data_IF_485740056395
#
_entry.id   IF_485740056395
#
_cell.length_a   1.000
_cell.length_b   1.000
_cell.length_c   1.000
_cell.angle_alpha   90.00
_cell.angle_beta   90.00
_cell.angle_gamma   90.00
#
_symmetry.space_group_name_H-M   'P 1'
#
loop_
_entity.id
_entity.type
_entity.pdbx_description
1 polymer ?
#
# COMPACT_ATOMS: atom_id res chain seq x y z
N UNK A 1 -22.89 -20.20 5.66
CA UNK A 1 -22.01 -20.39 6.30
C UNK A 1 -20.91 -21.27 5.25
N UNK A 2 -21.16 -22.82 4.96
CA UNK A 2 -20.43 -23.31 4.87
C UNK A 2 -19.87 -22.89 2.99
N UNK A 3 -21.09 -23.21 2.49
CA UNK A 3 -20.68 -23.19 1.14
C UNK A 3 -19.91 -21.81 0.82
N UNK A 4 -20.13 -20.45 1.05
CA UNK A 4 -19.41 -19.44 1.17
C UNK A 4 -18.13 -19.62 1.48
N UNK A 5 -18.14 -19.87 2.44
CA UNK A 5 -16.48 -20.71 3.14
C UNK A 5 -15.73 -21.52 1.88
N UNK A 6 -16.67 -22.52 0.71
CA UNK A 6 -16.37 -23.15 0.16
C UNK A 6 -15.79 -22.32 -1.00
N UNK A 7 -16.78 -21.40 -1.50
CA UNK A 7 -17.03 -20.41 -2.62
C UNK A 7 -15.64 -19.93 -2.40
N UNK A 8 -14.95 -18.98 -1.37
CA UNK A 8 -13.79 -18.22 -1.18
C UNK A 8 -12.46 -19.45 -1.32
N UNK A 9 -12.70 -20.42 -0.58
CA UNK A 9 -11.81 -21.45 -0.38
C UNK A 9 -11.35 -21.92 -1.55
N UNK A 10 -12.32 -22.26 -2.76
CA UNK A 10 -12.47 -22.77 -3.86
C UNK A 10 -12.17 -21.48 -4.79
N UNK A 11 -12.19 -20.47 -4.81
CA UNK A 11 -11.75 -19.14 -5.29
C UNK A 11 -10.01 -19.55 -5.43
N UNK A 12 -9.70 -19.53 -3.99
CA UNK A 12 -8.46 -19.08 -3.21
C UNK A 12 -7.87 -20.42 -3.66
N UNK A 13 -8.89 -21.67 -3.61
CA UNK A 13 -7.51 -23.15 -4.33
C UNK A 13 -7.77 -23.33 -5.74
N UNK A 14 -8.62 -22.52 -6.48
CA UNK A 14 -7.90 -22.30 -8.20
C UNK A 14 -6.96 -21.24 -8.39
N UNK A 15 -6.80 -19.98 -7.35
CA UNK A 15 -5.74 -19.31 -7.68
C UNK A 15 -4.39 -19.89 -7.08
N UNK A 16 -4.52 -20.85 -5.82
CA UNK A 16 -3.60 -21.82 -5.81
C UNK A 16 -3.09 -22.76 -6.01
N UNK A 17 -4.18 -23.25 -7.50
CA UNK A 17 -4.13 -24.97 -8.44
C UNK A 17 -2.52 -24.67 -9.06
N UNK A 18 -1.80 -23.69 -9.36
CA UNK A 18 -0.90 -23.33 -10.49
C UNK A 18 0.33 -23.02 -9.71
N UNK A 19 1.56 -23.81 -9.65
CA UNK A 19 3.04 -23.88 -9.00
C UNK A 19 3.85 -23.36 -8.49
N UNK A 20 4.23 -23.85 -7.41
CA UNK A 20 5.03 -22.80 -6.71
C UNK A 20 6.27 -22.55 -7.52
N UNK A 21 6.32 -21.38 -7.65
CA UNK A 21 7.45 -20.34 -8.44
C UNK A 21 8.36 -20.12 -7.74
N UNK A 22 9.48 -20.83 -7.49
CA UNK A 22 10.42 -19.38 -6.80
C UNK A 22 10.81 -17.74 -7.16
N UNK A 23 9.93 -17.22 -6.58
CA UNK A 23 10.28 -15.90 -7.58
C UNK A 23 12.05 -15.57 -7.47
N UNK A 24 12.17 -14.67 -8.61
CA UNK A 24 13.87 -14.09 -8.21
C UNK A 24 14.06 -12.94 -7.69
N UNK A 25 13.41 -13.03 -6.60
CA UNK A 25 13.64 -12.33 -5.93
C UNK A 25 14.81 -11.66 -5.31
N UNK A 26 15.42 -9.85 -5.14
CA UNK A 26 16.30 -9.68 -4.93
C UNK A 26 16.31 -9.25 -3.20
N UNK A 27 17.69 -9.97 -2.83
CA UNK A 27 17.71 -10.34 -1.23
C UNK A 27 19.02 -9.02 -0.91
N UNK A 28 18.69 -7.84 -0.15
CA UNK A 28 19.63 -7.41 0.09
C UNK A 28 20.96 -8.05 0.52
N UNK A 29 22.29 -7.84 0.49
CA UNK A 29 23.50 -8.62 1.03
C UNK A 29 23.35 -8.13 1.90
N UNK A 30 23.53 -9.05 3.59
CA UNK A 30 23.77 -9.15 4.72
C UNK A 30 24.63 -8.66 5.20
N UNK A 31 24.87 -7.08 5.54
CA UNK A 31 26.59 -6.48 6.18
C UNK A 31 25.88 -6.30 7.47
N UNK A 32 26.68 -7.22 8.43
CA UNK A 32 26.41 -7.19 9.82
C UNK A 32 27.19 -5.70 10.38
N UNK A 33 26.33 -4.96 10.85
CA UNK A 33 26.70 -3.66 11.37
C UNK A 33 25.58 -3.86 12.72
N UNK A 34 26.04 -3.74 13.83
CA UNK A 34 25.58 -3.91 15.21
C UNK A 34 25.10 -2.14 14.87
N UNK A 35 23.84 -2.19 14.90
CA UNK A 35 22.86 -0.65 15.79
C UNK A 35 22.20 -1.23 16.90
N UNK A 36 22.56 -0.72 17.86
CA UNK A 36 21.98 -0.62 19.26
C UNK A 36 21.03 -0.28 19.34
N UNK A 37 20.16 0.00 18.37
CA UNK A 37 18.24 0.43 18.19
C UNK A 37 17.68 -0.26 16.65
N UNK A 38 16.76 -1.01 17.29
CA UNK A 38 15.46 -1.60 16.06
C UNK A 38 14.36 -0.53 16.27
N UNK A 39 14.23 -0.38 15.12
CA UNK A 39 12.65 0.35 15.40
C UNK A 39 11.45 -0.29 14.77
N UNK A 40 10.28 -0.83 15.10
CA UNK A 40 9.48 -1.53 14.99
C UNK A 40 8.99 -1.13 13.36
N UNK A 41 8.23 -1.71 12.52
CA UNK A 41 8.06 -1.98 11.27
C UNK A 41 6.57 -2.02 11.15
N UNK A 42 6.28 -1.35 10.53
CA UNK A 42 4.81 -0.93 9.73
C UNK A 42 4.52 -1.23 8.84
N UNK A 43 3.48 -2.32 8.43
CA UNK A 43 3.13 -2.99 7.18
C UNK A 43 1.64 -2.25 6.43
N UNK A 44 1.75 -1.86 5.30
CA UNK A 44 0.59 -1.35 5.15
C UNK A 44 0.11 -2.14 3.86
N UNK A 45 -1.13 -2.50 3.67
CA UNK A 45 -1.54 -3.16 2.50
C UNK A 45 -2.13 -2.14 1.59
N UNK A 46 -2.01 -2.84 0.15
CA UNK A 46 -2.46 -2.11 -1.16
C UNK A 46 -4.39 -2.04 -1.27
N UNK A 47 -4.84 -2.07 -2.27
CA UNK A 47 -5.98 -1.98 -2.71
C UNK A 47 -6.79 -3.57 -2.57
N UNK A 48 -7.61 -3.88 -2.10
CA UNK A 48 -8.46 -4.84 -1.57
C UNK A 48 -7.70 -5.21 -0.28
N UNK A 49 -6.51 -5.17 -0.01
CA UNK A 49 -6.01 -5.11 1.13
C UNK A 49 -6.88 -5.23 2.63
N UNK A 50 -6.46 -5.68 3.76
CA UNK A 50 -6.94 -5.68 5.11
C UNK A 50 -5.59 -6.30 6.01
N UNK A 51 -6.20 -5.55 7.16
CA UNK A 51 -4.91 -5.93 8.01
C UNK A 51 -4.88 -6.83 9.52
N UNK A 52 -3.98 -7.03 10.02
CA UNK A 52 -4.41 -8.18 11.09
C UNK A 52 -5.37 -8.14 11.96
N UNK A 53 -5.73 -7.29 12.24
CA UNK A 53 -7.01 -6.93 13.52
C UNK A 53 -8.28 -7.18 12.71
N UNK A 54 -8.35 -7.76 11.37
CA UNK A 54 -9.61 -8.23 10.61
C UNK A 54 -9.64 -9.52 10.59
N UNK A 55 -10.98 -9.83 10.34
CA UNK A 55 -11.61 -11.49 10.92
C UNK A 55 -10.84 -12.40 9.79
N UNK A 56 -10.89 -11.70 8.34
CA UNK A 56 -10.29 -12.63 7.50
C UNK A 56 -8.70 -12.96 7.26
N UNK A 57 -7.69 -12.24 7.84
CA UNK A 57 -6.61 -12.54 8.29
C UNK A 57 -6.12 -13.68 9.19
N UNK A 58 -7.16 -14.00 9.94
CA UNK A 58 -7.14 -15.90 10.50
C UNK A 58 -6.92 -16.49 9.78
N UNK A 59 -8.46 -16.56 8.35
CA UNK A 59 -7.81 -17.33 7.72
C UNK A 59 -7.23 -17.30 6.41
N UNK A 60 -6.90 -15.68 6.34
CA UNK A 60 -6.15 -15.55 4.67
C UNK A 60 -5.39 -14.12 5.00
N UNK A 61 -3.64 -13.96 5.86
CA UNK A 61 -3.39 -13.17 6.13
C UNK A 61 -2.71 -12.65 4.84
N UNK A 62 -2.92 -10.91 4.71
CA UNK A 62 -2.50 -9.79 3.44
C UNK A 62 -1.01 -10.74 3.17
N UNK A 63 -0.27 -10.23 4.19
CA UNK A 63 1.22 -10.93 4.86
C UNK A 63 1.49 -11.85 4.17
N UNK A 64 1.94 -12.55 3.76
CA UNK A 64 2.41 -14.01 3.20
C UNK A 64 1.31 -14.60 2.89
N UNK A 65 0.02 -14.32 2.64
CA UNK A 65 -1.10 -14.86 1.60
C UNK A 65 -0.87 -16.47 1.93
N UNK A 66 -0.32 -17.02 0.81
CA UNK A 66 -0.49 -18.73 0.57
C UNK A 66 0.59 -19.18 0.63
N UNK A 67 1.57 -18.30 1.41
CA UNK A 67 3.11 -19.03 1.83
C UNK A 67 2.82 -19.33 3.39
N UNK A 68 2.35 -18.23 4.28
CA UNK A 68 2.70 -18.48 5.78
C UNK A 68 2.00 -16.95 6.08
N UNK A 69 1.88 -16.76 7.96
CA UNK A 69 1.75 -15.81 8.50
C UNK A 69 2.79 -15.09 8.67
N UNK A 70 3.51 -14.03 7.70
CA UNK A 70 4.65 -13.45 7.96
C UNK A 70 4.84 -12.76 8.87
N UNK A 71 3.77 -11.86 9.04
CA UNK A 71 3.45 -11.03 10.66
C UNK A 71 4.26 -12.16 11.83
N UNK A 72 3.21 -12.61 12.06
CA UNK A 72 3.78 -13.91 13.54
C UNK A 72 5.46 -14.64 12.77
N UNK A 73 5.35 -14.63 11.65
CA UNK A 73 6.77 -15.35 11.22
C UNK A 73 8.46 -14.55 11.83
N UNK A 74 7.97 -13.39 11.48
CA UNK A 74 8.80 -12.17 11.89
C UNK A 74 9.01 -12.00 12.91
N UNK A 75 8.12 -11.86 13.84
CA UNK A 75 8.09 -11.61 15.35
C UNK A 75 8.81 -12.98 15.97
N UNK A 76 8.40 -14.33 15.59
CA UNK A 76 9.19 -15.00 16.06
C UNK A 76 10.63 -15.33 15.42
N UNK A 77 11.01 -14.29 14.62
CA UNK A 77 12.56 -13.98 14.59
C UNK A 77 12.96 -12.76 15.68
N UNK A 78 12.32 -12.52 16.19
CA UNK A 78 12.45 -10.91 17.05
C UNK A 78 12.11 -9.99 16.22
N UNK A 79 11.35 -9.28 15.13
CA UNK A 79 11.24 -8.33 14.58
C UNK A 79 9.85 -7.60 15.25
N UNK A 80 10.06 -7.40 15.67
CA UNK A 80 8.70 -6.03 15.77
C UNK A 80 8.24 -5.40 15.07
N UNK A 81 6.86 -5.71 14.31
CA UNK A 81 6.37 -5.49 13.62
C UNK A 81 4.83 -5.60 14.20
N UNK A 82 4.10 -4.99 13.12
CA UNK A 82 2.77 -4.88 12.71
C UNK A 82 2.36 -4.58 11.44
N UNK A 83 0.80 -5.03 10.95
CA UNK A 83 0.18 -4.70 9.77
C UNK A 83 -0.96 -3.82 10.06
N UNK A 84 -1.03 -2.31 9.64
CA UNK A 84 -2.01 -1.36 9.93
C UNK A 84 -3.63 -1.74 8.77
N UNK A 85 -4.81 -1.79 9.46
CA UNK A 85 -5.67 -2.32 8.48
C UNK A 85 -6.27 -0.60 8.08
N UNK A 86 -6.05 0.04 6.71
CA UNK A 86 -6.74 0.94 6.47
C UNK A 86 -7.96 1.18 5.17
N UNK A 87 -8.72 1.69 5.12
CA UNK A 87 -9.42 1.77 3.93
C UNK A 87 -8.98 0.87 2.61
N UNK A 88 -9.59 -0.24 2.23
CA UNK A 88 -9.29 -1.13 1.12
C UNK A 88 -9.38 -0.45 -0.06
N UNK A 89 -10.31 0.62 -0.37
CA UNK A 89 -11.26 1.69 -1.69
C UNK A 89 -11.11 2.89 -1.04
N UNK A 90 -10.65 3.50 -0.02
CA UNK A 90 -10.33 4.95 0.34
C UNK A 90 -9.00 5.14 -0.22
N UNK A 91 -9.44 6.63 -0.53
CA UNK A 91 -8.49 7.55 -0.97
C UNK A 91 -7.26 7.06 -0.06
N UNK A 92 -5.66 7.67 -0.58
CA UNK A 92 -4.57 8.03 -0.15
C UNK A 92 -4.50 8.75 0.77
N UNK A 93 -5.42 9.46 1.06
CA UNK A 93 -5.64 10.95 2.29
C UNK A 93 -6.32 10.32 3.46
N UNK A 94 -7.71 9.67 3.19
CA UNK A 94 -8.48 8.81 3.97
C UNK A 94 -7.61 7.60 4.81
N UNK A 95 -6.77 6.99 3.87
CA UNK A 95 -5.79 5.82 4.39
C UNK A 95 -4.78 6.57 5.31
N UNK A 96 -4.17 7.85 5.27
CA UNK A 96 -3.09 8.21 5.64
C UNK A 96 -3.67 8.86 7.23
N UNK A 97 -4.68 9.31 7.18
CA UNK A 97 -5.24 9.59 8.38
C UNK A 97 -5.37 8.36 9.36
N UNK A 98 -5.97 7.35 8.59
CA UNK A 98 -6.50 6.62 9.48
C UNK A 98 -4.77 5.50 10.23
N UNK A 99 -4.10 5.30 9.01
CA UNK A 99 -2.94 4.94 9.43
C UNK A 99 -1.93 5.90 10.87
N UNK A 100 -2.63 6.83 10.45
CA UNK A 100 -1.76 8.08 11.60
C UNK A 100 -2.79 7.60 13.38
N UNK A 101 -4.30 7.76 12.68
CA UNK A 101 -5.27 7.26 14.33
C UNK A 101 -4.53 5.99 14.73
N UNK A 102 -4.70 4.80 13.93
CA UNK A 102 -3.89 3.43 14.54
C UNK A 102 -2.53 3.93 15.23
N UNK A 103 -1.56 4.41 14.46
CA UNK A 103 -0.22 4.86 15.51
C UNK A 103 -0.41 5.04 16.29
N UNK A 104 -1.07 6.05 16.37
CA UNK A 104 -1.00 6.96 18.04
C UNK A 104 -2.40 6.72 18.94
N UNK A 105 -3.11 5.79 18.87
CA UNK A 105 -4.38 5.38 19.08
C UNK A 105 -5.56 6.72 19.39
N UNK A 106 -5.75 7.31 18.66
CA UNK A 106 -6.26 8.71 18.67
C UNK A 106 -8.05 8.21 17.61
N UNK A 107 -8.19 9.55 17.31
CA UNK A 107 -9.83 9.22 16.59
C UNK A 107 -9.05 9.83 15.25
N UNK A 108 -9.83 9.06 14.41
CA UNK A 108 -9.33 9.08 12.66
C UNK A 108 -10.05 11.17 12.34
N UNK A 109 -9.03 11.76 11.90
CA UNK A 109 -9.22 12.91 11.84
C UNK A 109 -9.01 13.12 9.88
N UNK A 110 -9.69 13.53 9.33
CA UNK A 110 -10.02 13.54 7.73
C UNK A 110 -9.99 14.96 7.38
N UNK A 111 -9.20 15.68 8.29
CA UNK A 111 -9.75 17.28 8.04
C UNK A 111 -10.45 17.73 7.50
N UNK A 112 -10.99 19.41 8.37
CA UNK A 112 -11.77 20.10 8.50
C UNK A 112 -12.11 20.82 6.58
N UNK A 113 -10.71 20.67 5.99
CA UNK A 113 -10.92 21.47 4.70
C UNK A 113 -11.12 20.07 3.57
N UNK A 114 -10.42 18.98 4.21
CA UNK A 114 -10.16 18.32 2.92
C UNK A 114 -11.64 17.34 2.86
N UNK A 115 -12.38 17.38 4.39
CA UNK A 115 -13.65 16.62 4.36
C UNK A 115 -14.86 17.09 3.88
N UNK A 116 -15.12 18.60 3.92
CA UNK A 116 -15.56 19.84 3.33
C UNK A 116 -15.73 19.38 1.43
N UNK A 117 -14.46 20.09 1.20
CA UNK A 117 -14.58 19.08 0.05
C UNK A 117 -14.93 18.24 -0.99
N UNK A 118 -14.83 17.34 -0.07
CA UNK A 118 -14.94 16.00 -0.80
C UNK A 118 -16.37 15.56 -0.03
N UNK A 119 -17.37 16.12 0.82
CA UNK A 119 -18.41 15.86 0.86
C UNK A 119 -18.62 14.57 2.11
N UNK A 120 -18.28 14.40 2.91
CA UNK A 120 -17.90 13.26 4.16
C UNK A 120 -17.89 13.80 5.28
N UNK A 121 -17.68 12.69 5.99
CA UNK A 121 -17.29 13.17 7.56
C UNK A 121 -15.53 13.33 7.97
N UNK A 122 -15.75 14.79 8.66
CA UNK A 122 -14.56 15.08 9.03
C UNK A 122 -13.69 13.66 10.29
N UNK A 123 -14.77 13.01 10.56
CA UNK A 123 -14.23 12.08 11.99
C UNK A 123 -14.71 10.75 11.52
N UNK A 124 -13.28 10.15 11.59
CA UNK A 124 -13.81 8.59 11.70
C UNK A 124 -14.15 7.63 12.94
N UNK A 125 -13.42 6.72 13.14
CA UNK A 125 -13.54 5.98 14.16
C UNK A 125 -12.47 6.09 15.35
N UNK A 126 -12.37 5.47 15.93
CA UNK A 126 -11.12 5.73 17.64
C UNK A 126 -10.79 4.67 18.17
N UNK A 127 -9.21 5.06 18.11
CA UNK A 127 -8.37 3.53 18.61
C UNK A 127 -8.31 4.24 20.01
N UNK A 128 -8.48 3.29 20.80
CA UNK A 128 -8.27 3.62 22.13
C UNK A 128 -6.55 3.06 22.98
N UNK A 129 -5.64 2.39 21.80
CA UNK A 129 -4.44 1.91 21.96
C UNK A 129 -3.52 2.31 20.82
N UNK A 130 -2.63 2.81 21.24
CA UNK A 130 -1.12 2.77 20.04
C UNK A 130 -0.54 1.63 19.47
N UNK A 131 -0.28 1.60 18.13
CA UNK A 131 -0.01 0.53 17.31
C UNK A 131 1.50 0.08 18.19
N UNK A 132 2.11 2.18 17.98
CA UNK A 132 3.14 2.16 18.90
C UNK A 132 3.28 3.02 19.47
N UNK A 133 3.85 2.13 20.89
CA UNK A 133 4.31 2.91 21.98
C UNK A 133 4.93 4.17 21.61
N UNK A 134 4.93 4.78 22.17
CA UNK A 134 5.66 6.72 22.27
C UNK A 134 6.12 6.75 21.14
N UNK A 135 6.14 6.15 20.14
CA UNK A 135 5.84 7.10 19.23
C UNK A 135 6.33 8.43 18.81
N UNK A 136 7.21 8.87 18.25
CA UNK A 136 7.64 10.49 18.31
C UNK A 136 7.67 10.89 19.51
N UNK A 137 8.38 10.18 20.68
CA UNK A 137 8.83 10.80 21.82
C UNK A 137 10.03 10.57 22.04
N UNK A 138 11.15 10.78 22.81
CA UNK A 138 12.49 10.61 23.06
C UNK A 138 12.78 9.52 23.79
N UNK A 139 13.48 8.67 24.15
CA UNK A 139 13.93 7.94 24.84
C UNK A 139 15.07 8.50 25.94
N UNK A 140 14.94 7.47 26.99
CA UNK A 140 16.16 7.58 27.84
C UNK A 140 17.88 8.03 27.31
N UNK A 141 18.42 7.62 26.19
CA UNK A 141 19.17 7.82 25.82
C UNK A 141 18.90 9.49 24.48
N UNK A 142 18.04 10.25 24.82
CA UNK A 142 17.89 11.40 23.84
C UNK A 142 17.31 11.29 22.60
N UNK A 143 17.54 9.63 22.13
CA UNK A 143 17.07 9.07 20.86
C UNK A 143 15.47 9.08 20.13
N UNK A 144 14.90 9.86 19.03
CA UNK A 144 13.66 9.92 18.88
C UNK A 144 12.94 7.82 18.79
N UNK A 145 12.11 8.07 19.11
CA UNK A 145 11.22 6.61 18.98
C UNK A 145 10.99 6.95 17.58
N UNK A 146 11.68 5.90 16.49
CA UNK A 146 10.97 6.33 14.78
C UNK A 146 10.01 4.78 14.89
N UNK A 147 9.52 5.32 13.23
CA UNK A 147 9.28 3.70 12.82
C UNK A 147 10.04 3.38 11.45
N UNK A 148 9.71 2.23 10.71
CA UNK A 148 10.00 1.76 9.68
C UNK A 148 8.56 1.48 8.61
N UNK A 149 8.52 2.30 7.47
CA UNK A 149 7.31 1.78 7.03
C UNK A 149 7.39 0.95 5.74
N UNK A 150 6.66 -0.29 5.97
CA UNK A 150 6.79 -1.04 4.09
C UNK A 150 5.18 -1.40 3.87
N UNK A 151 4.89 -0.43 2.35
CA UNK A 151 3.91 -0.16 1.96
C UNK A 151 3.96 -1.38 0.47
N UNK A 152 3.38 -2.33 0.44
CA UNK A 152 2.63 -2.81 -0.52
C UNK A 152 1.63 -2.20 -1.62
N UNK A 153 1.82 -2.11 -2.99
CA UNK A 153 1.16 -1.44 -3.87
C UNK A 153 0.56 -0.42 -3.78
N UNK A 154 -0.40 0.15 -3.45
CA UNK A 154 -1.01 1.36 -3.10
C UNK A 154 -1.12 2.08 -1.55
N UNK A 155 -0.56 0.84 -1.27
CA UNK A 155 0.03 0.92 0.58
C UNK A 155 1.40 1.97 0.91
N UNK A 156 2.22 1.84 -0.45
CA UNK A 156 3.26 2.45 -0.54
C UNK A 156 2.69 4.52 -0.84
N UNK A 157 2.03 4.48 -1.70
CA UNK A 157 1.34 5.49 -2.01
C UNK A 157 0.97 6.01 -0.40
N UNK A 158 -0.17 5.28 0.03
CA UNK A 158 -0.28 5.95 1.82
C UNK A 158 1.25 6.23 2.97
N UNK A 159 1.61 5.45 2.70
CA UNK A 159 3.12 5.29 3.61
C UNK A 159 4.07 6.46 3.34
N UNK A 160 3.83 7.10 1.61
CA UNK A 160 4.41 8.30 1.32
C UNK A 160 3.67 9.50 1.57
N UNK A 161 2.48 9.61 1.63
CA UNK A 161 1.84 10.91 1.81
C UNK A 161 2.01 10.79 3.47
N UNK A 162 1.76 9.72 4.41
CA UNK A 162 2.08 9.92 5.85
C UNK A 162 3.10 10.42 6.37
N UNK A 163 4.32 10.08 5.71
CA UNK A 163 5.45 10.95 5.58
C UNK A 163 5.68 12.44 5.40
N UNK A 164 4.83 12.27 3.88
CA UNK A 164 5.19 13.92 3.84
C UNK A 164 4.01 14.91 4.49
N UNK A 165 2.88 14.42 5.46
CA UNK A 165 1.86 15.02 6.07
C UNK A 165 2.50 15.24 7.35
N UNK A 166 3.44 14.67 7.72
CA UNK A 166 4.37 13.88 9.49
C UNK A 166 5.47 15.67 9.16
N UNK A 167 6.05 15.39 7.93
CA UNK A 167 6.84 16.09 7.94
C UNK A 167 6.17 17.90 7.34
N UNK A 168 5.91 17.77 6.64
CA UNK A 168 5.59 19.64 6.25
C UNK A 168 3.75 20.20 6.58
N UNK A 169 3.30 19.34 7.47
CA UNK A 169 1.08 19.00 7.28
C UNK A 169 0.78 19.39 6.16
N UNK A 170 -0.12 19.87 6.01
CA UNK A 170 -1.22 20.49 5.10
C UNK A 170 -1.25 22.14 5.18
N UNK A 171 -0.99 22.58 4.37
CA UNK A 171 -1.01 24.30 4.45
C UNK A 171 -2.66 24.89 4.52
N UNK A 172 -3.13 23.90 3.46
CA UNK A 172 -4.82 24.39 3.68
C UNK A 172 -5.56 24.00 5.12
N UNK A 173 -5.40 22.88 5.62
CA UNK A 173 -5.96 22.75 7.01
C UNK A 173 -5.36 23.31 8.21
N UNK A 174 -3.64 24.18 7.73
CA UNK A 174 -3.38 24.66 9.19
C UNK A 174 -4.20 26.40 9.08
N UNK A 175 -4.02 26.61 7.79
CA UNK A 175 -4.81 28.10 7.37
C UNK A 175 -6.09 28.08 8.04
N UNK A 176 -7.22 26.98 7.70
CA UNK A 176 -8.75 26.87 8.08
C UNK A 176 -8.95 26.31 9.13
N UNK A 177 -8.45 25.50 9.95
CA UNK A 177 -8.75 24.85 11.21
C UNK A 177 -8.13 25.62 12.28
N UNK A 178 -8.82 25.90 13.10
CA UNK A 178 -8.48 26.41 14.70
C UNK A 178 -7.11 25.49 15.32
N UNK A 179 -6.20 26.19 15.41
CA UNK A 179 -5.23 25.90 16.88
C UNK A 179 -5.40 24.37 17.73
N UNK A 180 -6.68 24.49 18.15
CA UNK A 180 -6.71 23.73 19.00
C UNK A 180 -7.67 22.58 18.50
N UNK A 181 -7.75 22.60 16.99
CA UNK A 181 -9.45 21.58 16.79
C UNK A 181 -7.83 20.64 15.55
N UNK A 182 -6.88 21.72 15.14
CA UNK A 182 -6.70 20.83 13.82
C UNK A 182 -5.68 19.40 14.45
N UNK A 183 -5.79 18.78 13.56
CA UNK A 183 -4.94 16.95 14.03
C UNK A 183 -3.42 17.58 13.65
N UNK A 184 -2.56 16.99 14.70
CA UNK A 184 -1.24 16.97 15.13
C UNK A 184 -0.70 16.06 13.64
N UNK A 185 -1.43 15.65 12.78
CA UNK A 185 -0.77 15.17 11.57
C UNK A 185 -0.83 16.17 10.51
N UNK A 186 -1.73 16.75 10.54
CA UNK A 186 -1.85 18.32 9.40
C UNK A 186 -0.33 19.19 9.74
N UNK A 187 0.02 19.55 11.08
CA UNK A 187 0.97 20.60 11.43
C UNK A 187 2.22 20.57 10.90
N UNK A 188 2.52 19.06 10.29
CA UNK A 188 3.70 19.05 9.93
C UNK A 188 5.02 18.80 11.34
N UNK A 189 6.03 18.98 11.14
CA UNK A 189 7.42 19.69 11.91
C UNK A 189 7.63 18.10 12.77
N UNK A 190 7.30 16.81 12.24
CA UNK A 190 7.73 15.48 12.65
C UNK A 190 8.12 14.37 11.49
N UNK A 191 9.34 14.70 10.65
CA UNK A 191 9.77 14.06 9.57
C UNK A 191 10.58 12.90 10.40
N UNK A 192 11.48 13.31 11.59
CA UNK A 192 11.98 12.39 12.50
C UNK A 192 11.21 11.69 13.14
N UNK A 193 10.30 11.04 12.89
CA UNK A 193 9.34 10.35 13.55
C UNK A 193 9.50 8.84 12.77
N UNK A 194 9.96 9.22 11.61
CA UNK A 194 10.10 7.86 10.48
C UNK A 194 11.47 7.43 10.07
N UNK A 195 12.11 6.40 10.26
CA UNK A 195 13.44 6.24 9.91
C UNK A 195 13.29 5.96 8.43
N UNK A 196 13.04 4.70 7.90
CA UNK A 196 12.43 4.40 6.38
C UNK A 196 11.08 4.45 5.97
N UNK A 197 10.77 4.79 4.48
CA UNK A 197 9.89 4.23 3.77
C UNK A 197 10.58 3.45 2.61
N UNK A 198 9.88 2.05 2.79
CA UNK A 198 10.15 1.16 1.95
C UNK A 198 8.65 0.53 1.05
N UNK A 199 8.60 0.72 -0.67
CA UNK A 199 7.77 1.00 -1.59
C UNK A 199 8.07 -0.69 -2.10
N UNK A 200 6.82 -1.36 -2.14
CA UNK A 200 7.13 -2.51 -2.93
C UNK A 200 5.95 -2.85 -3.84
N UNK A 201 6.19 -2.97 -4.98
CA UNK A 201 5.46 -3.14 -6.31
C UNK A 201 4.72 -1.73 -6.34
N UNK A 202 4.79 -0.63 -6.07
CA UNK A 202 4.00 0.78 -5.71
C UNK A 202 3.86 1.81 -7.16
N UNK A 203 2.81 2.02 -7.73
CA UNK A 203 2.35 2.43 -8.74
C UNK A 203 3.01 4.49 -7.99
N UNK A 204 4.04 4.06 -7.95
CA UNK A 204 4.51 5.70 -7.72
C UNK A 204 4.22 6.83 -8.36
N UNK A 205 4.54 6.41 -9.65
CA UNK A 205 3.44 7.59 -10.64
C UNK A 205 2.79 6.82 -11.32
N UNK A 206 1.82 5.55 -10.69
CA UNK A 206 0.35 5.88 -11.61
C UNK A 206 0.52 4.16 -12.30
N UNK A 207 -0.37 3.60 -12.93
CA UNK A 207 -0.26 2.59 -13.78
C UNK A 207 -1.12 2.60 -15.15
N UNK A 208 -0.57 2.38 -15.75
CA UNK A 208 -1.16 2.57 -17.10
C UNK A 208 -2.24 1.35 -17.04
N UNK A 209 -2.46 0.55 -16.38
CA UNK A 209 -3.49 -0.65 -15.89
C UNK A 209 -5.31 0.68 -16.08
N UNK A 210 -4.75 2.03 -15.38
CA UNK A 210 -6.19 2.80 -14.92
C UNK A 210 -6.65 2.99 -16.14
N UNK A 211 -5.98 3.26 -16.95
CA UNK A 211 -6.30 4.25 -18.53
C UNK A 211 -6.78 2.92 -19.02
N UNK A 212 -6.42 1.66 -19.22
CA UNK A 212 -7.25 0.17 -19.44
C UNK A 212 -8.68 0.02 -19.03
N UNK A 213 -8.45 0.01 -17.80
CA UNK A 213 -9.68 -0.12 -17.42
C UNK A 213 -10.75 0.88 -17.32
N UNK A 214 -10.63 2.26 -17.36
CA UNK A 214 -11.35 3.55 -18.38
C UNK A 214 -11.60 3.20 -19.31
N UNK A 215 -10.70 2.92 -20.00
CA UNK A 215 -11.13 2.87 -22.18
C UNK A 215 -12.06 1.29 -22.19
N UNK A 216 -12.23 0.16 -21.18
CA UNK A 216 -13.34 -0.86 -21.18
C UNK A 216 -14.08 -0.56 -20.44
N UNK A 217 -14.40 0.66 -19.76
CA UNK A 217 -15.72 1.07 -18.40
C UNK A 217 -15.38 -1.09 -17.39
N UNK A 218 -14.54 -0.64 -17.52
CA UNK A 218 -14.49 -2.22 -16.02
C UNK A 218 -14.11 -1.17 -14.97
N UNK A 219 -14.20 -0.07 -14.37
CA UNK A 219 -15.05 0.72 -13.03
C UNK A 219 -15.57 0.36 -13.19
N UNK A 220 -17.23 0.18 -14.22
CA UNK A 220 -18.29 0.35 -13.75
C UNK A 220 -18.79 -1.57 -13.79
N UNK A 221 -17.96 -2.35 -14.21
CA UNK A 221 -17.94 -3.45 -14.01
C UNK A 221 -17.49 -4.11 -12.43
N UNK A 222 -16.51 -3.38 -12.35
CA UNK A 222 -15.74 -3.71 -10.73
C UNK A 222 -17.16 -3.20 -9.24
N UNK A 223 -17.58 -1.90 -10.09
CA UNK A 223 -18.60 -1.09 -9.30
C UNK A 223 -19.66 -2.33 -9.08
N UNK A 224 -20.06 -3.23 -10.18
CA UNK A 224 -21.44 -4.15 -9.79
C UNK A 224 -21.01 -5.06 -8.77
N UNK A 225 -19.52 -5.72 -9.14
CA UNK A 225 -18.86 -7.21 -8.27
C UNK A 225 -19.02 -6.23 -6.77
N UNK A 226 -18.14 -5.50 -6.38
CA UNK A 226 -18.63 -4.57 -5.40
C UNK A 226 -19.55 -4.48 -4.79
N UNK A 227 -20.84 -4.18 -5.78
CA UNK A 227 -22.00 -4.19 -4.89
C UNK A 227 -22.43 -5.14 -4.82
N UNK A 228 -22.10 -6.48 -5.74
CA UNK A 228 -22.72 -7.82 -5.35
C UNK A 228 -21.69 -8.61 -4.42
N UNK A 229 -20.82 -8.35 -3.92
CA UNK A 229 -20.14 -8.71 -2.78
C UNK A 229 -19.79 -7.58 -1.63
N UNK A 230 -20.57 -6.74 -1.46
CA UNK A 230 -21.18 -6.05 -0.60
C UNK A 230 -22.32 -6.41 -0.07
N UNK A 231 -23.06 -6.55 -0.87
CA UNK A 231 -24.52 -7.04 -0.72
C UNK A 231 -24.81 -8.74 -0.02
N UNK A 232 -23.72 -9.37 -0.33
CA UNK A 232 -23.64 -10.71 0.50
C UNK A 232 -22.96 -10.47 1.93
N UNK A 233 -21.85 -9.73 1.95
CA UNK A 233 -21.13 -9.67 3.11
C UNK A 233 -22.49 -8.66 4.35
N UNK A 234 -22.76 -7.81 3.43
CA UNK A 234 -24.07 -6.84 4.70
C UNK A 234 -24.88 -7.71 5.18
N UNK A 235 -25.19 -8.95 4.30
CA UNK A 235 -26.28 -9.74 5.19
C UNK A 235 -26.27 -10.97 5.82
N UNK A 236 -25.16 -11.01 6.41
CA UNK A 236 -24.31 -12.42 6.58
C UNK A 236 -23.77 -11.96 8.19
N UNK A 237 -23.11 -13.21 9.07
CA UNK A 237 -23.18 -12.90 10.10
C UNK A 237 -21.38 -12.65 10.36
N UNK A 238 -20.91 -12.33 8.82
CA UNK A 238 -19.04 -12.03 8.52
C UNK A 238 -19.22 -10.83 8.60
N UNK A 239 -20.10 -9.58 9.28
CA UNK A 239 -20.06 -8.24 10.09
C UNK A 239 -18.66 -8.27 10.79
N UNK A 240 -17.38 -7.84 10.25
CA UNK A 240 -15.98 -7.95 11.20
C UNK A 240 -15.38 -8.95 10.46
N UNK A 241 -15.70 -9.53 9.84
CA UNK A 241 -14.68 -10.46 8.80
C UNK A 241 -14.03 -9.32 8.04
N UNK A 242 -14.67 -8.82 7.17
CA UNK A 242 -13.78 -7.77 6.26
C UNK A 242 -14.06 -6.38 6.57
N UNK A 243 -13.03 -5.94 7.04
CA UNK A 243 -13.79 -4.36 7.08
C UNK A 243 -13.22 -3.39 6.27
N UNK A 244 -14.38 -2.45 6.10
CA UNK A 244 -13.97 -0.98 4.41
C UNK A 244 -13.54 0.21 5.05
N UNK A 245 -14.02 0.46 6.54
CA UNK A 245 -13.22 1.85 6.89
C UNK A 245 -14.53 2.84 6.81
N UNK A 246 -15.24 2.54 6.11
CA UNK A 246 -16.46 3.52 5.50
C UNK A 246 -16.62 4.64 6.82
N UNK A 247 -16.48 4.56 7.74
CA UNK A 247 -17.48 5.95 8.79
C UNK A 247 -17.26 7.44 8.32
N UNK A 248 -16.64 7.62 7.37
CA UNK A 248 -16.50 9.18 6.60
C UNK A 248 -17.86 9.05 6.05
N UNK A 249 -18.04 8.05 5.75
CA UNK A 249 -19.45 8.11 4.82
C UNK A 249 -20.57 7.76 5.78
N UNK A 250 -20.37 8.25 6.86
CA UNK A 250 -21.44 7.68 8.06
C UNK A 250 -21.74 6.08 8.07
N UNK A 251 -21.12 4.80 7.41
CA UNK A 251 -21.20 3.85 7.83
C UNK A 251 -20.28 2.97 8.94
N UNK A 252 -21.16 3.13 10.25
CA UNK A 252 -20.05 2.56 11.22
C UNK A 252 -20.01 0.76 11.50
N UNK A 253 -19.41 -0.15 11.35
CA UNK A 253 -19.31 -1.27 11.43
C UNK A 253 -19.36 -1.54 13.26
N UNK A 254 -20.41 -1.74 13.99
CA UNK A 254 -20.64 -2.15 14.90
C UNK A 254 -21.06 -3.68 14.93
N UNK A 255 -20.05 -4.36 15.85
CA UNK A 255 -20.27 -5.51 15.87
C UNK A 255 -21.37 -6.02 16.39
N UNK A 256 -22.54 -6.44 15.63
CA UNK A 256 -23.81 -7.16 16.09
C UNK A 256 -25.20 -6.07 15.75
N UNK A 257 -24.62 -5.22 14.94
CA UNK A 257 -25.18 -4.26 13.99
C UNK A 257 -25.88 -5.00 12.62
N UNK A 258 -27.06 -4.71 12.11
CA UNK A 258 -26.83 -5.67 11.02
C UNK A 258 -26.92 -4.20 9.78
N UNK A 259 -25.88 -3.95 9.31
CA UNK A 259 -26.04 -2.96 8.60
C UNK A 259 -26.15 -3.77 6.92
N UNK A 260 -27.55 -2.61 6.44
CA UNK A 260 -28.37 -2.79 5.16
C UNK A 260 -27.80 -2.60 3.92
N UNK A 261 -27.71 -4.04 2.95
CA UNK A 261 -27.12 -3.53 1.32
C UNK A 261 -27.04 -2.29 1.04
N UNK A 262 -28.14 -1.61 1.21
CA UNK A 262 -27.98 -0.01 0.79
C UNK A 262 -27.23 0.77 1.16
N UNK A 263 -27.09 0.61 2.95
CA UNK A 263 -25.83 1.64 3.32
C UNK A 263 -24.61 1.28 2.82
N UNK A 264 -24.53 -0.06 2.23
CA UNK A 264 -22.88 -0.20 1.95
C UNK A 264 -23.01 0.25 0.09
N UNK A 265 -24.21 0.06 -0.38
CA UNK A 265 -24.34 0.50 -1.56
C UNK A 265 -23.88 2.20 -1.33
N UNK A 266 -24.67 2.76 -0.95
CA UNK A 266 -24.81 4.27 -0.95
C UNK A 266 -23.51 4.55 -0.35
N UNK A 267 -22.46 4.31 0.16
CA UNK A 267 -21.04 4.32 0.52
C UNK A 267 -20.03 4.75 -0.98
N UNK A 268 -20.37 2.95 -1.11
CA UNK A 268 -19.22 2.41 -2.31
C UNK A 268 -19.93 3.45 -3.48
N UNK A 269 -21.13 3.78 -4.10
CA UNK A 269 -21.43 4.70 -4.76
C UNK A 269 -21.37 6.24 -4.17
N UNK A 270 -21.24 6.91 -3.02
CA UNK A 270 -20.76 8.29 -2.84
C UNK A 270 -19.21 7.92 -3.12
N UNK A 271 -18.05 7.08 -2.41
CA UNK A 271 -16.46 6.66 -3.13
C UNK A 271 -16.14 6.98 -4.70
N UNK A 272 -17.22 6.40 -5.22
CA UNK A 272 -16.83 6.20 -6.61
C UNK A 272 -17.57 7.37 -7.40
N UNK A 273 -18.72 8.17 -6.53
CA UNK A 273 -19.01 9.36 -7.22
C UNK A 273 -17.90 10.34 -7.00
N UNK A 274 -17.03 10.09 -6.17
CA UNK A 274 -15.93 11.40 -5.59
C UNK A 274 -14.88 11.03 -6.86
N UNK A 275 -14.51 12.43 -7.66
CA UNK A 275 -13.58 12.88 -8.82
C UNK A 275 -12.40 12.42 -8.22
N UNK A 276 -11.65 13.00 -7.22
CA UNK A 276 -10.50 12.94 -6.99
C UNK A 276 -9.83 12.57 -5.43
N UNK A 277 -10.95 12.04 -4.88
CA UNK A 277 -10.78 11.39 -2.98
C UNK A 277 -11.67 9.83 -3.49
N UNK A 278 -10.73 9.28 -4.05
CA UNK A 278 -10.98 7.95 -4.28
C UNK A 278 -9.86 7.11 -4.89
N UNK A 279 -9.75 5.51 -4.73
CA UNK A 279 -8.71 5.14 -5.28
C UNK A 279 -8.22 4.71 -6.63
N UNK A 280 -9.34 4.88 -7.37
CA UNK A 280 -8.94 4.70 -9.18
C UNK A 280 -8.35 6.23 -9.29
N UNK A 281 -8.71 7.52 -8.65
CA UNK A 281 -8.19 8.56 -9.30
C UNK A 281 -6.60 8.20 -8.67
N UNK A 282 -6.28 8.01 -7.58
CA UNK A 282 -4.60 8.04 -7.10
C UNK A 282 -3.81 6.79 -7.63
N UNK A 283 -4.27 5.76 -8.06
CA UNK A 283 -3.85 4.45 -8.85
C UNK A 283 -3.65 5.50 -10.54
N UNK A 284 -4.12 6.25 -10.74
CA UNK A 284 -4.30 6.69 -11.90
C UNK A 284 -2.87 7.54 -11.98
N UNK A 285 -2.41 8.21 -13.43
CA UNK A 285 -1.48 8.60 -13.41
C UNK A 285 -1.09 9.56 -13.32
N UNK A 286 -2.46 10.74 -12.86
CA UNK A 286 -2.66 12.09 -12.76
C UNK A 286 -3.07 12.02 -11.25
N UNK A 287 -3.81 11.23 -10.68
CA UNK A 287 -3.82 11.26 -9.02
C UNK A 287 -2.09 10.91 -8.63
N UNK A 288 -1.44 10.17 -9.13
CA UNK A 288 0.24 9.93 -8.26
C UNK A 288 1.10 10.78 -8.99
N UNK A 289 0.74 11.82 -10.08
CA UNK A 289 1.29 12.97 -10.16
C UNK A 289 1.07 13.92 -9.33
N UNK A 290 -0.60 14.17 -8.75
CA UNK A 290 -0.69 15.11 -7.65
C UNK A 290 -0.03 14.72 -6.46
N UNK A 291 0.10 13.16 -6.05
CA UNK A 291 0.57 13.26 -4.92
C UNK A 291 2.39 13.62 -4.95
N UNK A 292 2.74 13.46 -5.49
CA UNK A 292 4.39 13.45 -6.24
C UNK A 292 4.60 15.08 -6.29
N UNK A 293 3.72 16.14 -6.65
CA UNK A 293 3.91 17.62 -6.68
C UNK A 293 4.06 18.07 -5.72
N UNK A 294 3.19 16.85 -4.46
CA UNK A 294 2.74 17.31 -3.05
C UNK A 294 3.76 16.92 -2.17
N UNK A 295 4.44 15.83 -2.72
CA UNK A 295 5.39 15.49 -1.43
C UNK A 295 6.91 16.04 -2.03
N UNK A 296 7.38 15.61 -1.15
CA UNK A 296 9.39 16.04 -0.98
C UNK A 296 9.59 14.90 0.06
N UNK A 297 10.88 14.80 -0.20
CA UNK A 297 11.87 13.69 0.74
C UNK A 297 12.48 14.23 1.26
N UNK A 298 12.85 14.32 2.46
CA UNK A 298 13.33 14.35 4.01
C UNK A 298 14.77 13.83 4.23
N UNK A 299 15.73 14.57 4.23
CA UNK A 299 17.00 14.70 4.12
C UNK A 299 17.25 13.67 5.52
N UNK A 300 16.89 13.42 6.48
CA UNK A 300 17.30 12.11 7.47
C UNK A 300 16.51 10.96 7.40
N UNK A 301 15.42 10.93 6.55
CA UNK A 301 14.50 9.50 5.94
C UNK A 301 15.27 8.42 4.80
N UNK A 302 15.81 7.42 5.14
CA UNK A 302 15.94 6.26 4.34
C UNK A 302 15.05 6.07 3.18
N UNK A 303 15.04 6.12 2.12
CA UNK A 303 13.66 5.49 1.43
C UNK A 303 14.48 5.03 0.15
N UNK A 304 13.55 3.23 -0.08
CA UNK A 304 13.50 2.37 -0.88
C UNK A 304 12.76 1.83 -1.52
N UNK A 305 13.09 1.76 -2.91
CA UNK A 305 11.73 0.87 -3.56
C UNK A 305 12.37 -0.51 -4.47
N UNK A 306 11.34 -1.20 -4.60
CA UNK A 306 11.29 -2.68 -4.79
C UNK A 306 10.68 -2.89 -6.18
N UNK A 307 10.71 -2.65 -7.51
CA UNK A 307 9.86 -3.05 -8.56
C UNK A 307 10.14 -4.22 -8.54
N UNK A 308 9.17 -4.80 -9.42
CA UNK A 308 8.80 -6.52 -9.71
C UNK A 308 7.89 -6.66 -11.23
N UNK A 309 8.91 -7.55 -12.08
CA UNK A 309 8.29 -7.62 -13.29
C UNK A 309 8.24 -9.34 -13.64
N UNK A 310 6.76 -9.37 -14.36
CA UNK A 310 6.28 -10.42 -14.89
C UNK A 310 6.25 -11.11 -15.90
N UNK A 311 7.14 -9.78 -17.11
CA UNK A 311 6.67 -9.82 -18.47
C UNK A 311 8.21 -9.88 -19.13
N UNK A 312 8.01 -10.18 -20.12
CA UNK A 312 9.44 -10.54 -21.24
C UNK A 312 9.25 -10.07 -22.61
N UNK A 313 10.05 -9.57 -22.87
CA UNK A 313 9.80 -9.14 -24.84
C UNK A 313 9.52 -10.25 -25.42
N UNK A 314 8.05 -9.80 -26.19
CA UNK A 314 7.46 -10.85 -27.46
C UNK A 314 8.90 -11.34 -28.63
N UNK A 315 9.17 -12.51 -28.51
CA UNK A 315 9.91 -12.90 -29.32
C UNK A 315 9.62 -12.71 -30.86
N UNK A 316 8.41 -12.68 -30.93
CA UNK A 316 7.65 -12.66 -32.45
C UNK A 316 7.90 -11.32 -32.39
N UNK A 317 7.58 -9.92 -32.32
CA UNK A 317 7.33 -7.82 -32.27
C UNK A 317 8.39 -7.60 -32.04
N UNK A 318 9.02 -8.00 -30.77
CA UNK A 318 10.24 -7.61 -30.14
C UNK A 318 9.49 -6.33 -29.36
N UNK A 319 8.44 -5.66 -29.26
CA UNK A 319 8.08 -4.47 -29.15
C UNK A 319 6.91 -4.59 -27.80
N UNK A 320 6.42 -5.59 -28.14
CA UNK A 320 4.98 -6.12 -27.26
C UNK A 320 5.86 -6.27 -25.45
N UNK A 321 5.76 -6.88 -24.41
CA UNK A 321 5.96 -7.31 -23.61
C UNK A 321 4.28 -8.34 -23.22
N UNK A 322 4.97 -9.71 -22.87
CA UNK A 322 4.19 -10.92 -22.78
C UNK A 322 4.65 -11.61 -21.20
N UNK A 323 3.35 -12.05 -20.89
CA UNK A 323 3.49 -12.68 -19.19
C UNK A 323 4.18 -14.08 -19.21
N UNK A 324 5.12 -13.75 -18.04
CA UNK A 324 5.74 -15.18 -18.05
C UNK A 324 5.01 -16.35 -17.42
N UNK A 325 5.49 -17.20 -17.77
CA UNK A 325 4.38 -18.65 -17.43
C UNK A 325 4.17 -18.70 -16.19
N UNK A 326 5.10 -18.62 -15.13
CA UNK A 326 5.23 -18.10 -13.71
C UNK A 326 3.72 -17.22 -13.23
N UNK A 327 3.37 -16.69 -14.76
CA UNK A 327 2.31 -15.44 -13.86
C UNK A 327 1.20 -15.70 -13.26
N UNK A 328 0.84 -15.33 -12.28
CA UNK A 328 -0.64 -15.64 -11.76
C UNK A 328 -1.59 -15.58 -13.13
N UNK A 329 -2.33 -16.93 -13.20
CA UNK A 329 -3.25 -16.80 -14.02
C UNK A 329 -4.09 -15.74 -14.23
N UNK A 330 -4.41 -14.92 -13.20
CA UNK A 330 -5.55 -13.64 -13.52
C UNK A 330 -4.74 -12.88 -13.87
N UNK A 331 -3.52 -12.56 -13.43
CA UNK A 331 -3.00 -11.36 -13.80
C UNK A 331 -2.31 -10.84 -15.43
N UNK A 332 -2.34 -12.42 -16.02
CA UNK A 332 -1.84 -12.41 -17.28
C UNK A 332 -2.59 -11.84 -18.19
N UNK A 333 -3.58 -11.78 -18.24
CA UNK A 333 -4.09 -10.73 -18.98
C UNK A 333 -4.30 -8.91 -18.91
N UNK A 334 -3.83 -8.82 -17.91
CA UNK A 334 -3.80 -7.59 -17.81
C UNK A 334 -1.93 -7.02 -18.12
N UNK A 335 -1.18 -8.06 -17.16
CA UNK A 335 0.35 -7.89 -17.70
C UNK A 335 0.85 -7.86 -19.80
N UNK A 336 -0.12 -8.96 -20.23
CA UNK A 336 -0.52 -8.51 -21.81
C UNK A 336 -0.91 -7.17 -22.00
N UNK A 337 -2.11 -6.98 -21.74
CA UNK A 337 -2.77 -5.91 -22.02
C UNK A 337 -1.48 -4.12 -22.07
N UNK A 338 -1.37 -4.26 -20.73
CA UNK A 338 0.07 -3.18 -20.41
C UNK A 338 0.89 -3.31 -21.13
N UNK A 339 1.36 -4.27 -21.54
CA UNK A 339 2.54 -4.98 -22.32
C UNK A 339 2.69 -4.42 -23.83
N UNK A 340 1.33 -4.32 -23.87
CA UNK A 340 1.29 -3.50 -25.97
C UNK A 340 0.44 -1.82 -25.56
N UNK A 341 0.69 -1.55 -24.41
CA UNK A 341 -0.26 -0.53 -23.93
C UNK A 341 0.66 0.86 -24.86
N UNK A 342 0.42 1.30 -25.39
CA UNK A 342 2.09 2.29 -26.14
C UNK A 342 1.88 3.81 -26.20
N UNK A 343 1.05 4.87 -25.65
CA UNK A 343 0.67 5.87 -25.75
C UNK A 343 -1.11 6.45 -25.12
N UNK A 344 -0.78 7.47 -24.35
CA UNK A 344 -1.96 8.31 -24.00
C UNK A 344 -1.19 10.14 -24.04
N UNK A 345 -1.58 10.51 -24.74
CA UNK A 345 -1.45 11.96 -25.59
C UNK A 345 -1.77 12.68 -24.16
N UNK A 346 -2.69 12.36 -23.31
CA UNK A 346 -3.31 13.24 -21.85
C UNK A 346 -2.55 12.76 -20.94
N UNK A 347 -1.94 11.92 -20.82
CA UNK A 347 -1.27 11.40 -19.52
C UNK A 347 -0.03 13.07 -18.96
N UNK A 348 0.04 12.56 -17.84
CA UNK A 348 0.72 13.59 -17.01
C UNK A 348 2.18 13.61 -17.29
N UNK A 349 2.20 12.19 -17.82
CA UNK A 349 3.91 12.02 -17.75
C UNK A 349 4.18 10.81 -19.27
N UNK A 350 5.22 11.23 -20.57
CA UNK A 350 4.94 10.93 -21.19
C UNK A 350 4.98 9.17 -21.07
N UNK A 351 4.06 8.40 -21.91
CA UNK A 351 3.80 6.99 -21.84
C UNK A 351 4.72 6.50 -23.14
N UNK A 352 5.68 5.66 -22.61
CA UNK A 352 6.80 5.03 -24.02
C UNK A 352 6.87 3.63 -23.87
N UNK A 353 7.88 3.25 -24.83
CA UNK A 353 8.41 1.65 -24.37
C UNK A 353 8.65 1.22 -23.15
N UNK A 354 9.08 1.97 -22.26
CA UNK A 354 9.37 1.92 -21.25
C UNK A 354 8.43 1.77 -20.30
N UNK A 355 7.34 2.02 -20.25
CA UNK A 355 5.64 1.57 -19.42
C UNK A 355 5.63 0.00 -19.54
N UNK A 356 5.80 -0.39 -21.02
CA UNK A 356 5.27 -1.81 -20.96
C UNK A 356 5.85 -2.77 -20.10
N UNK A 357 7.02 -2.78 -19.18
CA UNK A 357 7.49 -3.71 -18.79
C UNK A 357 6.55 -3.90 -17.27
N UNK A 358 5.96 -4.83 -16.56
CA UNK A 358 5.07 -4.69 -15.24
C UNK A 358 4.92 -5.19 -14.58
N UNK A 359 4.19 -5.93 -13.95
CA UNK A 359 4.01 -6.96 -12.37
C UNK A 359 2.65 -7.72 -12.97
N UNK A 360 2.23 -7.76 -14.00
CA UNK A 360 0.76 -7.47 -14.09
C UNK A 360 -0.15 -6.66 -13.65
N UNK A 361 0.14 -5.93 -12.64
CA UNK A 361 -0.96 -4.64 -11.77
C UNK A 361 -0.15 -3.21 -12.43
N UNK A 362 1.04 -3.03 -11.84
CA UNK A 362 2.15 -1.59 -12.28
C UNK A 362 3.16 -2.00 -13.01
N UNK A 363 3.19 -0.59 -13.68
CA UNK A 363 4.49 -0.84 -15.06
C UNK A 363 6.08 -0.63 -14.22
N UNK A 364 6.87 -1.39 -14.12
CA UNK A 364 8.34 -1.55 -13.57
C UNK A 364 8.73 0.03 -13.39
N UNK A 365 9.15 0.76 -14.59
CA UNK A 365 9.06 1.86 -14.35
C UNK A 365 8.40 3.19 -13.35
N UNK A 366 7.01 2.86 -13.40
CA UNK A 366 6.27 3.72 -12.23
C UNK A 366 6.60 3.09 -11.03
N UNK A 367 7.32 1.97 -10.46
CA UNK A 367 7.24 1.51 -9.22
C UNK A 367 8.76 1.58 -8.82
N UNK A 368 9.54 2.30 -9.41
CA UNK A 368 10.95 2.31 -9.31
C UNK A 368 11.40 3.72 -8.70
N UNK A 369 10.90 4.64 -8.73
CA UNK A 369 10.68 5.40 -7.72
C UNK A 369 9.62 6.76 -8.26
N UNK A 370 9.33 7.86 -7.75
CA UNK A 370 8.70 9.09 -8.13
C UNK A 370 9.57 9.89 -8.77
N UNK A 371 8.86 10.10 -10.18
CA UNK A 371 9.28 10.96 -11.33
C UNK A 371 9.42 12.28 -10.57
N UNK A 372 10.89 12.90 -10.82
CA UNK A 372 11.41 14.16 -10.36
C UNK A 372 12.14 13.93 -8.67
N UNK A 373 12.12 13.38 -7.79
CA UNK A 373 12.46 12.65 -6.89
C UNK A 373 13.78 12.26 -7.33
N UNK A 374 14.87 12.50 -6.18
CA UNK A 374 16.20 12.15 -6.43
C UNK A 374 16.37 10.90 -5.98
N UNK A 375 16.90 9.91 -6.87
CA UNK A 375 17.82 8.32 -6.61
C UNK A 375 18.54 8.44 -7.25
N UNK A 376 19.23 6.95 -6.31
CA UNK A 376 20.63 6.47 -7.02
C UNK A 376 20.13 4.74 -6.91
N UNK A 377 20.60 3.89 -8.14
CA UNK A 377 20.43 2.51 -8.05
C UNK A 377 21.15 2.22 -6.86
N UNK A 378 20.90 1.39 -6.36
CA UNK A 378 21.20 0.60 -4.84
C UNK A 378 22.51 0.05 -4.68
N UNK A 379 23.28 0.45 -4.23
CA UNK A 379 24.29 0.40 -3.40
C UNK A 379 24.95 -0.45 -2.17
N UNK A 380 24.93 -1.30 -1.57
CA UNK A 380 24.75 -1.41 -0.35
C UNK A 380 26.24 -1.41 0.37
N UNK A 381 27.00 -0.49 -0.69
CA UNK A 381 28.05 0.25 0.55
C UNK A 381 27.87 1.75 0.41
N UNK A 382 27.06 1.92 -0.04
CA UNK A 382 26.71 3.40 0.05
C UNK A 382 24.84 3.81 -0.16
N UNK A 383 24.17 3.68 1.13
CA UNK A 383 22.66 3.67 1.19
C UNK A 383 22.99 5.48 1.69
N UNK A 384 21.82 5.94 0.56
CA UNK A 384 21.68 7.52 1.76
C UNK A 384 20.45 7.68 1.86
N UNK A 385 20.45 8.79 2.92
CA UNK A 385 18.91 9.59 3.42
C UNK A 385 19.01 10.54 2.23
N UNK A 386 17.67 11.13 2.36
CA UNK A 386 17.37 11.65 1.16
C UNK A 386 16.54 11.23 -0.36
N UNK A 387 16.98 10.47 -0.43
CA UNK A 387 17.10 9.93 -2.04
C UNK A 387 16.77 8.25 -2.01
N UNK A 388 15.67 8.28 -2.91
CA UNK A 388 15.17 6.83 -3.74
C UNK A 388 16.61 6.04 -3.71
N UNK A 389 16.95 5.10 -2.82
CA UNK A 389 17.72 3.78 -3.38
C UNK A 389 16.52 2.49 -3.68
N UNK A 390 17.33 2.90 -5.76
CA UNK A 390 16.17 1.65 -6.15
C UNK A 390 17.00 0.54 -6.05
N UNK A 391 16.09 -0.41 -5.64
CA UNK A 391 16.32 -1.90 -5.77
C UNK A 391 16.42 -2.56 -7.07
N UNK A 392 17.62 -3.55 -7.09
CA UNK A 392 17.08 -4.23 -8.73
C UNK A 392 15.80 -4.80 -8.71
N UNK A 393 15.58 -4.78 -10.11
CA UNK A 393 14.25 -5.57 -10.10
C UNK A 393 14.09 -6.94 -10.25
N UNK A 394 12.66 -7.22 -9.26
CA UNK A 394 12.91 -8.59 -9.13
C UNK A 394 12.09 -9.53 -10.30
N UNK A 395 12.21 -10.49 -10.20
CA UNK A 395 11.24 -11.07 -11.00
C UNK A 395 10.58 -11.77 -10.27
N UNK A 396 8.89 -11.52 -10.54
CA UNK A 396 7.48 -11.84 -10.12
C UNK A 396 6.60 -11.38 -10.50
N UNK A 397 5.04 -11.84 -9.94
CA UNK A 397 4.41 -10.91 -10.23
C UNK A 397 3.55 -10.13 -8.92
N UNK A 398 2.47 -9.11 -9.03
CA UNK A 398 2.46 -8.29 -8.07
C UNK A 398 2.10 -9.45 -7.01
N UNK A 399 1.85 -10.26 -6.95
CA UNK A 399 1.23 -11.12 -5.98
C UNK A 399 2.35 -11.53 -5.44
N UNK A 400 3.17 -12.09 -6.10
CA UNK A 400 4.50 -12.67 -5.55
C UNK A 400 5.02 -12.34 -4.28
N UNK A 401 5.25 -10.98 -4.30
CA UNK A 401 5.81 -9.24 -3.29
C UNK A 401 4.78 -10.13 -1.84
N UNK A 402 3.73 -10.28 -1.81
CA UNK A 402 2.66 -10.60 -0.40
C UNK A 402 2.82 -11.98 -0.19
N UNK A 403 3.32 -13.11 -1.19
CA UNK A 403 3.60 -14.53 -0.52
C UNK A 403 2.62 -15.25 -1.23
N UNK A 404 1.98 -14.81 -2.79
CA UNK A 404 0.76 -15.40 -3.41
C UNK A 404 1.98 -16.88 -4.12
N UNK A 405 2.04 -17.93 -3.96
CA UNK A 405 2.46 -18.58 -4.93
C UNK A 405 3.89 -18.66 -4.64
N UNK A 406 4.83 -18.39 -3.35
CA UNK A 406 5.67 -18.71 -3.10
C UNK A 406 5.93 -19.13 -2.16
N UNK A 407 7.16 -19.86 -1.85
CA UNK A 407 7.46 -20.55 -0.72
C UNK A 407 7.28 -19.99 0.45
N UNK A 408 7.49 -20.25 1.51
CA UNK A 408 7.92 -19.83 3.22
C UNK A 408 9.01 -19.33 2.81
N UNK A 409 10.08 -20.31 2.71
CA UNK A 409 11.44 -20.18 2.81
C UNK A 409 12.32 -18.95 1.93
N UNK A 410 11.70 -18.65 0.83
CA UNK A 410 11.51 -17.31 -0.17
C UNK A 410 11.58 -16.48 0.16
N UNK A 411 9.97 -16.55 0.80
CA UNK A 411 9.48 -14.77 1.21
C UNK A 411 10.12 -14.57 2.10
N UNK A 412 10.52 -15.59 3.61
CA UNK A 412 11.02 -15.09 4.63
C UNK A 412 12.36 -14.51 4.52
N UNK A 413 13.20 -15.47 3.72
CA UNK A 413 14.83 -14.16 3.51
C UNK A 413 14.17 -13.31 2.49
N UNK A 414 13.80 -12.74 1.77
CA UNK A 414 13.16 -12.12 1.25
C UNK A 414 12.49 -10.65 2.70
N UNK A 415 11.99 -10.95 3.21
CA UNK A 415 11.86 -9.62 3.96
C UNK A 415 12.47 -9.76 5.02
N UNK A 416 13.17 -10.87 5.45
CA UNK A 416 14.85 -10.68 6.67
C UNK A 416 15.58 -9.81 6.13
N UNK A 417 15.81 -9.84 4.31
CA UNK A 417 16.67 -9.42 3.35
C UNK A 417 16.84 -8.36 3.92
N UNK A 418 15.34 -7.29 3.27
CA UNK A 418 15.15 -6.19 3.51
C UNK A 418 15.42 -5.82 5.01
N UNK A 419 14.68 -6.27 6.09
CA UNK A 419 15.09 -6.06 7.35
C UNK A 419 16.15 -5.09 7.98
N UNK A 420 17.45 -7.05 7.67
CA UNK A 420 18.55 -6.32 8.44
C UNK A 420 19.33 -5.77 7.61
N UNK A 421 19.25 -5.02 6.27
CA UNK A 421 19.98 -3.86 5.28
C UNK A 421 19.45 -2.75 6.07
N UNK A 422 17.81 -2.79 6.66
CA UNK A 422 17.53 -1.48 7.07
C UNK A 422 18.23 -0.82 8.50
N UNK A 423 18.09 -2.42 9.21
CA UNK A 423 18.73 -2.05 10.56
C UNK A 423 19.88 -1.89 10.59
N UNK A 424 21.06 -2.20 9.73
CA UNK A 424 22.73 -1.67 9.39
C UNK A 424 22.59 -0.68 9.04
N UNK A 425 21.42 0.42 8.99
CA UNK A 425 21.81 1.71 8.55
C UNK A 425 22.68 2.22 9.71
N UNK A 426 22.69 3.40 9.67
CA UNK A 426 23.28 4.16 10.88
C UNK A 426 22.31 5.57 10.88
N UNK A 427 21.92 5.34 12.52
CA UNK A 427 20.57 6.47 13.24
C UNK A 427 21.16 7.18 13.01
N UNK A 428 19.44 8.18 12.28
CA UNK A 428 19.85 9.60 12.11
C UNK A 428 18.75 10.48 12.65
N UNK A 429 19.49 11.58 13.20
CA UNK A 429 18.85 12.56 14.16
C UNK A 429 17.70 13.35 13.32
#
# INVERSE_FOLDING_TARGET
MFMFQSLVAAWVALVMAFVSFVPGFVVPEDKSGETDKSYPYIFVHGFLGWGEDEGINQDFSYWGATSCHLMQKLREKGIECRDASVGPFSSNWDRACELYAQLTGTRVDYGEVHSKKHKHLRYGRTYTEPIVKNWGEKDENDLMNKVNLIGHSFGGNTIRLLQGLLSKGDPDEIAATDTNDISPLFTGGKANWVNSVTTICTPNNGTTLAYIANDLNLIEIGEIALFLYAAVLGRSPLNGYVDFHLEQFGLTFVPGEKTTVNHVYKALHTILQQKYDNVAFDLSCEGAKALNDRLSLDDNVYYYSYAFRTTVDSPITGKAQIALPSTLFILRAYSEMMGVYSSNPDAPFPIDESWKPNDGLVNVVAAQYPFGDAHTDYDPNNIQTGIWNVMPVSTGDHGNAIGIGVDEESLLDYYMGMITMIENQPITD
#
